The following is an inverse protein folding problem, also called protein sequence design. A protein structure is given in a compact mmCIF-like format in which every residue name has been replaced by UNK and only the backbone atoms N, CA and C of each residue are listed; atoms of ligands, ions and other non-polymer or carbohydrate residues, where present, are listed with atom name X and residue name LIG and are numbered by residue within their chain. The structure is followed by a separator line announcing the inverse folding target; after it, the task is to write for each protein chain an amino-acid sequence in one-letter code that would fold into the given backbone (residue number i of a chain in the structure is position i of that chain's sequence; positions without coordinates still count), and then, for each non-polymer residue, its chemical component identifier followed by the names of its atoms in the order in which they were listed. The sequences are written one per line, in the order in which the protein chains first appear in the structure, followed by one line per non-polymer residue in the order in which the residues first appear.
data_IF_696408386326
#
_entry.id   IF_696408386326
#
_cell.length_a   1.000
_cell.length_b   1.000
_cell.length_c   1.000
_cell.angle_alpha   90.00
_cell.angle_beta   90.00
_cell.angle_gamma   90.00
#
_symmetry.space_group_name_H-M   'P 1'
#
loop_
_entity.id
_entity.type
_entity.pdbx_description
1 polymer ?
#
# COMPACT_ATOMS: atom_id res chain seq x y z
N UNK A 1 -31.53 9.82 -5.82
CA UNK A 1 -30.51 10.20 -5.05
C UNK A 1 -29.94 9.45 -4.87
N UNK A 2 -28.45 8.90 -4.73
CA UNK A 2 -27.69 7.96 -4.49
C UNK A 2 -26.92 8.71 -3.56
N UNK A 3 -27.20 7.75 -1.80
CA UNK A 3 -26.38 8.33 -1.00
C UNK A 3 -24.77 7.24 -0.81
N UNK A 4 -23.84 7.61 -1.02
CA UNK A 4 -22.39 6.84 -0.68
C UNK A 4 -21.82 7.57 0.64
N UNK A 5 -21.28 6.50 1.17
CA UNK A 5 -20.77 6.85 2.54
C UNK A 5 -18.67 6.84 2.25
N UNK A 6 -17.77 7.45 1.47
CA UNK A 6 -16.22 6.79 1.19
C UNK A 6 -15.77 6.24 3.02
N UNK A 7 -15.25 4.98 2.85
CA UNK A 7 -14.48 4.33 4.00
C UNK A 7 -12.92 4.37 3.08
N UNK A 8 -12.05 5.51 3.91
CA UNK A 8 -10.69 5.57 3.48
C UNK A 8 -9.90 4.16 3.90
N UNK A 9 -9.72 3.65 3.06
CA UNK A 9 -8.62 2.06 3.39
C UNK A 9 -7.12 2.57 3.93
N UNK A 10 -6.76 3.40 4.60
CA UNK A 10 -5.49 3.89 4.67
C UNK A 10 -4.69 3.39 5.24
N UNK A 11 -3.51 2.84 5.05
CA UNK A 11 -2.40 2.04 5.70
C UNK A 11 -2.41 0.37 4.83
N UNK A 12 -3.69 0.41 3.92
CA UNK A 12 -3.99 -0.80 3.34
C UNK A 12 -2.59 -2.00 2.59
N UNK A 13 -2.16 -0.78 2.09
CA UNK A 13 -0.80 -1.26 1.31
C UNK A 13 0.55 -1.87 2.16
N UNK A 14 0.61 -0.84 3.84
CA UNK A 14 2.05 -1.06 4.53
C UNK A 14 1.34 -2.54 5.22
N UNK A 15 0.19 -2.53 5.83
CA UNK A 15 -0.10 -4.04 6.20
C UNK A 15 -0.16 -5.16 5.35
N UNK A 16 -0.38 -5.00 3.82
CA UNK A 16 -0.01 -5.97 3.15
C UNK A 16 1.32 -6.49 2.92
N UNK A 17 1.95 -5.36 2.99
CA UNK A 17 3.47 -5.44 3.02
C UNK A 17 4.14 -6.02 4.55
N UNK A 18 3.87 -6.01 5.55
CA UNK A 18 3.82 -6.21 6.48
C UNK A 18 3.25 -7.90 6.90
N UNK A 19 2.11 -8.07 5.88
CA UNK A 19 1.19 -9.58 6.09
C UNK A 19 2.63 -10.31 5.43
N UNK A 20 2.86 -9.99 4.06
CA UNK A 20 4.27 -10.75 3.62
C UNK A 20 5.59 -10.63 3.91
N UNK A 21 5.51 -10.06 4.27
CA UNK A 21 7.31 -9.95 5.97
C UNK A 21 6.96 -10.99 6.96
N UNK A 22 5.92 -10.76 7.52
CA UNK A 22 5.48 -12.33 8.36
C UNK A 22 5.64 -13.39 7.60
N UNK A 23 4.90 -13.47 6.35
CA UNK A 23 4.54 -15.23 5.59
C UNK A 23 6.34 -15.11 4.97
N UNK A 24 7.05 -14.03 4.86
CA UNK A 24 8.21 -14.74 4.07
C UNK A 24 9.22 -15.14 5.46
N UNK A 25 9.58 -14.65 6.19
CA UNK A 25 10.74 -14.57 7.26
C UNK A 25 10.18 -15.23 8.36
N UNK A 26 8.97 -15.41 9.00
CA UNK A 26 8.53 -16.47 9.76
C UNK A 26 7.95 -18.29 9.27
N UNK A 27 7.41 -17.96 8.16
CA UNK A 27 6.49 -19.07 7.76
C UNK A 27 7.27 -19.58 6.99
N UNK A 28 8.15 -19.12 6.09
CA UNK A 28 8.44 -19.61 4.81
C UNK A 28 10.12 -19.91 5.26
N UNK A 29 10.59 -18.84 5.63
CA UNK A 29 12.15 -19.16 5.82
C UNK A 29 12.68 -19.41 7.37
N UNK A 30 11.29 -19.08 8.49
CA UNK A 30 11.68 -19.29 9.73
C UNK A 30 12.60 -19.03 10.61
N UNK A 31 13.26 -17.73 10.00
CA UNK A 31 14.13 -17.06 10.94
C UNK A 31 13.64 -16.33 11.27
N UNK A 32 12.74 -15.93 11.32
CA UNK A 32 12.43 -15.29 13.07
C UNK A 32 10.98 -16.21 13.90
N UNK A 33 10.45 -15.94 15.09
CA UNK A 33 9.15 -16.03 15.21
C UNK A 33 8.40 -14.46 15.40
N UNK A 34 6.80 -14.42 14.97
CA UNK A 34 6.00 -13.77 15.25
C UNK A 34 6.13 -12.44 16.77
N UNK A 35 6.61 -13.31 17.87
CA UNK A 35 7.23 -12.78 18.87
C UNK A 35 8.37 -11.70 18.75
N UNK A 36 8.94 -12.50 17.87
CA UNK A 36 9.95 -11.17 17.53
C UNK A 36 10.05 -10.20 17.18
N UNK A 37 9.32 -10.78 15.75
CA UNK A 37 9.08 -9.28 15.19
C UNK A 37 8.01 -8.35 15.93
N UNK A 38 6.98 -8.85 16.86
CA UNK A 38 6.20 -8.34 17.62
C UNK A 38 6.87 -6.87 18.34
N UNK A 39 7.97 -7.61 19.24
CA UNK A 39 9.02 -6.94 19.98
C UNK A 39 9.89 -6.10 18.94
N UNK A 40 10.60 -6.02 18.07
CA UNK A 40 11.16 -5.27 16.76
C UNK A 40 10.31 -4.29 16.99
N UNK A 41 8.64 -4.35 16.24
CA UNK A 41 7.79 -3.65 15.83
C UNK A 41 7.54 -2.37 17.01
N UNK A 42 7.26 -3.31 18.17
CA UNK A 42 7.19 -2.09 19.84
C UNK A 42 8.38 -1.74 20.14
N UNK A 43 10.00 -2.15 20.28
CA UNK A 43 11.29 -0.88 20.28
C UNK A 43 11.28 -0.27 19.16
N UNK A 44 10.63 -0.04 18.09
CA UNK A 44 10.70 0.77 16.90
C UNK A 44 11.98 0.29 16.28
N UNK A 45 12.21 -0.93 16.06
CA UNK A 45 13.52 -1.76 15.46
C UNK A 45 14.72 -1.34 16.42
N UNK A 46 14.47 -0.21 17.25
CA UNK A 46 15.51 -0.38 17.89
C UNK A 46 16.56 -1.31 18.86
N UNK A 47 17.59 -1.74 18.40
CA UNK A 47 18.45 -2.70 18.93
C UNK A 47 18.16 -3.95 17.81
N UNK A 48 17.15 -3.88 16.71
CA UNK A 48 16.97 -5.15 15.82
C UNK A 48 17.63 -5.02 14.64
N UNK A 49 18.68 -3.83 14.33
CA UNK A 49 18.90 -3.64 13.28
C UNK A 49 19.19 -4.48 11.95
N UNK A 50 19.61 -5.49 12.15
CA UNK A 50 19.52 -7.40 11.19
C UNK A 50 18.04 -7.59 10.96
N UNK A 51 17.07 -7.69 11.68
CA UNK A 51 15.52 -8.28 11.73
C UNK A 51 15.40 -6.74 10.80
N UNK A 52 15.36 -5.78 11.22
CA UNK A 52 14.43 -4.74 10.63
C UNK A 52 15.25 -4.47 8.59
N UNK A 53 16.54 -4.75 8.56
CA UNK A 53 16.79 -4.98 7.31
C UNK A 53 16.40 -5.76 6.70
N UNK A 54 16.01 -7.03 7.26
CA UNK A 54 15.34 -8.14 6.51
C UNK A 54 13.80 -7.96 6.24
N UNK A 55 13.23 -7.35 7.59
CA UNK A 55 12.13 -6.75 6.73
C UNK A 55 11.80 -5.92 5.59
N UNK A 56 12.72 -4.78 5.24
CA UNK A 56 12.91 -3.68 4.40
C UNK A 56 13.08 -4.91 3.22
N UNK A 57 13.79 -5.80 2.93
CA UNK A 57 14.53 -6.68 1.84
C UNK A 57 13.06 -7.67 1.47
N UNK A 58 12.55 -7.75 2.39
CA UNK A 58 11.13 -8.96 1.97
C UNK A 58 10.23 -8.00 0.52
N UNK A 59 9.59 -9.06 -0.16
CA UNK A 59 8.88 -8.37 -1.19
C UNK A 59 7.54 -7.32 -0.89
N UNK A 60 7.76 -6.18 -1.59
CA UNK A 60 6.90 -5.21 -1.10
C UNK A 60 6.15 -4.91 -2.68
N UNK A 61 4.75 -4.57 -2.20
CA UNK A 61 3.66 -3.70 -3.28
C UNK A 61 4.30 -2.74 -4.14
N UNK A 62 4.20 -2.81 -5.59
CA UNK A 62 4.77 -1.96 -6.55
C UNK A 62 5.44 -2.25 -7.26
N UNK A 63 6.13 -3.94 -7.34
CA UNK A 63 7.33 -4.05 -8.02
C UNK A 63 6.64 -4.68 -9.28
N UNK A 64 5.65 -5.04 -9.34
CA UNK A 64 4.80 -5.93 -10.26
C UNK A 64 5.77 -7.33 -10.82
N UNK A 65 5.26 -7.69 -9.06
CA UNK A 65 5.76 -9.22 -9.07
C UNK A 65 5.34 -10.20 -8.19
N UNK A 66 5.49 -11.30 -7.63
CA UNK A 66 4.30 -12.23 -6.63
C UNK A 66 4.35 -11.43 -5.29
N UNK A 67 5.40 -10.25 -4.85
CA UNK A 67 4.66 -9.48 -3.59
C UNK A 67 3.92 -8.71 -3.99
N UNK A 68 3.02 -8.31 -4.94
CA UNK A 68 1.54 -8.13 -5.38
C UNK A 68 0.31 -8.49 -4.36
N UNK A 69 0.72 -10.02 -4.58
CA UNK A 69 -0.12 -10.58 -4.55
C UNK A 69 -0.91 -10.60 -2.83
N UNK A 70 -0.35 -10.00 -2.31
CA UNK A 70 -0.53 -9.96 -0.33
C UNK A 70 -1.63 -8.45 -0.42
N UNK A 71 -1.23 -7.80 -1.23
CA UNK A 71 -1.94 -6.55 -1.00
C UNK A 71 -2.99 -6.94 -2.07
N UNK A 72 -3.40 -7.59 -2.86
CA UNK A 72 -5.01 -8.05 -3.63
C UNK A 72 -5.58 -9.08 -2.98
N UNK A 73 -4.55 -9.65 -2.21
CA UNK A 73 -5.45 -10.65 -0.96
C UNK A 73 -6.27 -9.58 -0.17
N UNK A 74 -5.38 -8.70 0.71
CA UNK A 74 -6.12 -7.53 1.37
C UNK A 74 -7.24 -6.94 0.88
N UNK A 75 -7.45 -6.35 0.05
CA UNK A 75 -8.29 -5.50 -0.63
C UNK A 75 -9.31 -6.43 -1.25
N UNK A 76 -9.21 -7.59 -1.53
CA UNK A 76 -10.36 -8.39 -1.89
C UNK A 76 -11.15 -8.90 -0.13
N UNK A 77 -10.37 -8.63 0.81
CA UNK A 77 -10.75 -9.37 1.96
C UNK A 77 -12.01 -7.61 2.16
N UNK A 78 -11.20 -6.60 2.21
CA UNK A 78 -11.74 -5.03 2.71
C UNK A 78 -13.09 -5.16 1.69
N UNK A 79 -12.88 -5.44 0.48
CA UNK A 79 -13.95 -5.54 -0.56
C UNK A 79 -14.89 -6.32 -0.40
N UNK A 80 -14.91 -7.55 0.35
CA UNK A 80 -15.77 -8.68 0.68
C UNK A 80 -16.97 -8.60 1.55
N UNK A 81 -15.99 -7.59 2.53
CA UNK A 81 -16.55 -7.25 4.07
C UNK A 81 -17.23 -5.95 3.75
N UNK A 82 -17.05 -5.14 2.92
CA UNK A 82 -17.82 -3.42 2.69
C UNK A 82 -19.09 -4.21 2.05
N UNK A 83 -18.77 -5.40 0.89
CA UNK A 83 -19.89 -5.43 -0.04
C UNK A 83 -21.37 -6.41 1.00
N UNK A 84 -20.90 -6.97 1.82
CA UNK A 84 -21.53 -7.87 3.01
C UNK A 84 -22.46 -6.85 3.73
N UNK A 85 -21.62 -5.62 4.44
CA UNK A 85 -22.21 -4.99 5.07
C UNK A 85 -23.52 -3.87 4.10
N UNK A 86 -22.81 -3.74 2.74
CA UNK A 86 -24.11 -3.02 1.76
C UNK A 86 -25.37 -3.71 1.49
N UNK A 87 -24.86 -5.12 1.83
CA UNK A 87 -25.90 -6.23 1.34
C UNK A 87 -27.22 -5.98 2.32
N UNK A 88 -26.96 -5.13 3.64
CA UNK A 88 -27.61 -5.55 4.90
C UNK A 88 -28.27 -4.38 5.10
N UNK A 89 -27.75 -2.93 4.45
CA UNK A 89 -28.46 -1.84 4.62
C UNK A 89 -29.64 -1.77 3.47
N UNK A 90 -31.18 -0.86 4.51
CA UNK A 90 -32.55 -0.63 3.90
C UNK A 90 -32.48 -0.50 2.26
N UNK A 91 -33.12 -0.55 1.64
CA UNK A 91 -33.03 0.15 0.80
C UNK A 91 -33.57 1.73 0.67
N UNK A 92 -32.65 2.61 -0.71
CA UNK A 92 -32.51 4.24 -0.34
C UNK A 92 -31.73 4.62 0.98
N UNK A 93 -30.93 3.74 1.47
CA UNK A 93 -29.94 4.20 2.78
C UNK A 93 -29.12 4.60 2.02
N UNK A 94 -27.62 5.16 2.93
CA UNK A 94 -26.12 5.23 2.13
C UNK A 94 -25.27 4.14 2.60
N UNK A 95 -24.60 4.04 1.45
CA UNK A 95 -23.97 2.92 0.78
C UNK A 95 -22.63 2.77 0.61
N UNK A 96 -21.88 2.19 1.13
CA UNK A 96 -20.56 2.31 2.01
C UNK A 96 -19.23 1.97 0.53
N UNK A 97 -18.60 2.85 0.49
CA UNK A 97 -17.87 2.48 -1.05
C UNK A 97 -16.23 2.66 -0.52
N UNK A 98 -15.33 1.99 -0.46
CA UNK A 98 -13.96 1.62 -0.20
C UNK A 98 -13.76 2.66 -1.30
N UNK A 99 -12.51 3.11 -0.57
CA UNK A 99 -11.16 4.80 -1.42
C UNK A 99 -9.71 4.18 -0.88
N UNK A 100 -9.10 4.05 -1.69
CA UNK A 100 -7.68 4.14 -1.28
C UNK A 100 -6.75 5.69 -1.62
N UNK A 101 -8.05 6.73 -1.54
CA UNK A 101 -7.71 8.19 -1.20
C UNK A 101 -7.23 8.82 -0.01
N UNK A 102 -6.28 8.72 0.37
CA UNK A 102 -5.55 9.40 1.50
C UNK A 102 -5.05 10.96 1.22
N UNK A 103 -5.35 11.72 0.36
CA UNK A 103 -5.19 13.23 0.46
C UNK A 103 -3.87 13.62 0.59
N UNK A 104 -3.21 14.28 2.00
CA UNK A 104 -2.36 14.06 2.51
C UNK A 104 -2.81 13.42 4.03
N UNK A 105 -3.35 12.98 3.98
CA UNK A 105 -3.48 12.69 5.60
C UNK A 105 -2.97 11.15 5.37
N UNK A 106 -2.03 10.69 5.14
CA UNK A 106 -1.27 9.66 5.22
C UNK A 106 -0.25 10.42 5.98
N UNK A 107 0.32 11.52 5.83
CA UNK A 107 1.38 11.96 6.76
C UNK A 107 0.93 12.25 8.09
N UNK A 108 -0.30 13.22 8.46
CA UNK A 108 -0.80 13.50 9.99
C UNK A 108 -1.37 12.23 10.36
N UNK A 109 -1.73 11.04 9.72
CA UNK A 109 -1.93 10.04 10.76
C UNK A 109 -0.94 8.75 10.72
N UNK A 110 0.46 8.95 9.91
CA UNK A 110 1.85 8.31 10.12
C UNK A 110 1.99 8.77 11.32
N UNK A 111 2.40 10.25 11.93
CA UNK A 111 3.19 10.99 12.80
C UNK A 111 1.79 10.08 14.36
N UNK A 112 1.37 10.11 14.31
CA UNK A 112 0.71 9.24 15.52
C UNK A 112 0.71 7.68 15.60
N UNK A 113 1.26 6.87 14.75
CA UNK A 113 1.02 5.62 14.53
C UNK A 113 2.51 5.02 15.36
N UNK A 114 2.65 3.75 15.73
CA UNK A 114 3.93 2.72 15.81
C UNK A 114 4.25 2.50 14.84
N UNK A 115 5.46 1.83 14.53
CA UNK A 115 6.12 1.15 13.63
C UNK A 115 5.39 -0.01 13.11
N UNK A 116 5.60 -0.36 12.02
CA UNK A 116 4.90 -1.43 11.49
C UNK A 116 5.63 -3.05 10.72
N UNK A 117 5.19 -3.73 10.51
CA UNK A 117 5.76 -5.18 10.49
C UNK A 117 6.11 -4.93 8.72
N UNK A 118 5.79 -3.84 7.55
CA UNK A 118 6.07 -3.65 6.29
C UNK A 118 7.47 -2.84 6.99
N UNK A 119 7.77 -2.64 8.09
CA UNK A 119 9.60 -2.04 8.13
C UNK A 119 9.27 -0.06 8.35
N UNK A 120 7.97 0.47 8.50
CA UNK A 120 7.56 1.57 8.76
C UNK A 120 7.96 1.84 10.48
N UNK A 121 9.02 2.80 10.18
CA UNK A 121 9.36 3.33 11.75
C UNK A 121 8.20 4.23 12.50
N UNK A 122 8.16 4.43 13.75
CA UNK A 122 7.18 5.38 14.39
C UNK A 122 7.28 6.62 13.57
N UNK A 123 5.90 7.62 13.45
CA UNK A 123 5.70 8.45 12.83
C UNK A 123 6.40 8.84 11.33
N UNK A 124 7.00 7.89 10.59
CA UNK A 124 6.98 7.85 9.48
C UNK A 124 5.68 7.42 8.61
N UNK A 125 5.35 8.53 7.53
CA UNK A 125 4.03 8.16 6.45
C UNK A 125 3.17 6.88 6.33
N UNK A 126 2.64 6.58 6.06
CA UNK A 126 1.71 5.43 5.58
C UNK A 126 2.13 5.50 3.97
N UNK A 127 1.68 4.81 3.36
CA UNK A 127 1.51 4.58 1.78
C UNK A 127 0.79 5.66 1.41
N UNK A 128 0.81 6.34 0.45
CA UNK A 128 -0.04 7.61 -0.24
C UNK A 128 -0.81 6.44 -1.45
N UNK A 129 -1.92 7.57 -1.49
CA UNK A 129 -3.20 6.70 -1.95
C UNK A 129 -2.90 5.41 -2.19
N UNK A 130 -3.05 4.07 -3.47
CA UNK A 130 -3.13 3.04 -4.43
C UNK A 130 -1.62 2.82 -4.74
N UNK A 131 -0.31 3.78 -4.16
CA UNK A 131 1.19 3.52 -4.28
C UNK A 131 1.68 2.78 -3.58
N UNK A 132 3.11 2.17 -3.65
CA UNK A 132 3.77 1.85 -2.75
C UNK A 132 3.81 2.19 -1.45
N UNK A 133 4.46 1.71 -0.20
CA UNK A 133 4.79 2.90 1.13
C UNK A 133 6.12 2.76 0.72
N UNK A 134 6.67 3.95 1.56
CA UNK A 134 8.02 4.53 1.73
C UNK A 134 9.09 3.52 1.91
N UNK A 135 9.07 2.30 2.17
CA UNK A 135 9.97 1.38 2.83
C UNK A 135 10.43 1.29 1.45
N UNK A 136 9.72 1.02 0.07
CA UNK A 136 9.77 0.56 -1.53
C UNK A 136 10.77 1.35 -1.59
N UNK A 137 11.97 1.31 -2.02
CA UNK A 137 13.32 1.91 -2.49
C UNK A 137 13.24 1.71 -4.02
N UNK A 138 13.22 2.80 -5.30
CA UNK A 138 13.64 2.62 -6.47
C UNK A 138 12.59 1.93 -7.18
N UNK A 139 11.29 2.16 -7.58
CA UNK A 139 10.25 1.43 -7.85
C UNK A 139 9.92 2.20 -9.42
N UNK A 140 9.94 2.04 -10.94
CA UNK A 140 9.56 1.92 -12.01
C UNK A 140 8.04 2.43 -11.81
N UNK A 141 8.00 4.03 -13.12
CA UNK A 141 6.63 4.02 -12.82
C UNK A 141 5.59 3.27 -13.79
N UNK A 142 6.36 2.02 -14.40
CA UNK A 142 5.39 0.89 -15.54
C UNK A 142 5.14 0.12 -14.42
N UNK A 143 6.52 -0.35 -13.52
CA UNK A 143 5.69 -1.39 -12.04
C UNK A 143 4.84 -1.12 -11.36
N UNK A 144 5.66 0.02 -10.63
CA UNK A 144 4.23 0.69 -10.12
C UNK A 144 2.49 0.40 -10.63
N UNK A 145 2.45 1.06 -12.02
CA UNK A 145 1.12 1.14 -12.88
C UNK A 145 0.77 -0.25 -12.73
N UNK A 146 1.87 -1.26 -13.35
CA UNK A 146 1.24 -2.78 -13.37
C UNK A 146 0.52 -3.51 -11.81
N UNK A 147 1.38 -3.02 -10.97
CA UNK A 147 0.72 -3.45 -9.69
C UNK A 147 -0.33 -2.70 -9.47
N UNK A 148 -0.58 -1.54 -9.19
CA UNK A 148 -1.83 -0.95 -9.06
C UNK A 148 -2.76 -1.56 -9.62
N UNK A 149 -2.82 -2.12 -11.04
CA UNK A 149 -3.79 -2.40 -12.07
C UNK A 149 -4.04 -4.24 -11.57
N UNK A 150 -3.61 -4.57 -10.33
CA UNK A 150 -3.50 -5.26 -10.00
C UNK A 150 -5.09 -5.81 -8.53
N UNK A 151 -4.88 -4.55 -8.72
CA UNK A 151 -5.90 -4.09 -7.42
C UNK A 151 -7.47 -4.18 -8.20
N UNK A 152 -8.60 -4.90 -7.00
CA UNK A 152 -9.75 -5.02 -7.66
C UNK A 152 -10.38 -3.44 -7.85
N UNK A 153 -9.96 -2.20 -9.02
CA UNK A 153 -10.62 -1.40 -9.36
C UNK A 153 -12.01 -0.91 -9.20
N UNK A 154 -12.57 -1.93 -10.19
CA UNK A 154 -14.26 -1.92 -10.08
C UNK A 154 -14.68 -2.15 -8.51
N UNK A 155 -14.02 -2.22 -7.50
CA UNK A 155 -14.78 -2.33 -5.92
C UNK A 155 -14.35 -1.47 -5.13
N UNK A 156 -13.30 -0.41 -5.45
CA UNK A 156 -13.07 0.79 -4.84
C UNK A 156 -13.60 2.49 -5.64
N UNK A 157 -14.85 1.87 -5.99
CA UNK A 157 -15.80 3.37 -5.91
C UNK A 157 -15.53 4.74 -5.36
N UNK A 158 -15.11 4.56 -4.22
CA UNK A 158 -14.67 5.49 -3.71
C UNK A 158 -13.09 6.56 -4.46
N UNK A 159 -12.88 5.67 -5.16
CA UNK A 159 -11.10 6.14 -6.05
C UNK A 159 -9.95 5.35 -5.54
N UNK A 160 -8.99 5.53 -6.20
CA UNK A 160 -7.94 4.34 -6.25
C UNK A 160 -7.12 5.64 -6.97
N UNK A 161 -6.79 6.74 -6.89
CA UNK A 161 -5.71 7.65 -7.40
C UNK A 161 -4.26 7.13 -6.98
N UNK A 162 -2.99 7.23 -7.86
CA UNK A 162 -2.03 7.00 -8.38
C UNK A 162 -1.21 8.17 -8.02
N UNK A 163 -0.14 8.31 -7.63
CA UNK A 163 0.93 9.42 -7.71
C UNK A 163 2.19 8.93 -8.20
N UNK A 164 2.28 9.61 -9.67
CA UNK A 164 3.46 9.00 -10.04
C UNK A 164 4.47 10.47 -10.04
N UNK A 165 5.71 10.04 -9.75
CA UNK A 165 6.57 11.18 -10.04
C UNK A 165 7.90 11.34 -10.77
N UNK A 166 8.68 11.62 -11.47
CA UNK A 166 9.66 11.93 -11.95
C UNK A 166 10.58 12.47 -11.10
N UNK A 167 11.79 11.95 -11.59
CA UNK A 167 12.98 12.88 -10.89
C UNK A 167 13.59 13.66 -11.91
N UNK A 168 14.02 15.18 -11.63
CA UNK A 168 14.23 15.73 -12.56
C UNK A 168 14.86 15.53 -13.44
N UNK A 169 16.38 14.59 -12.74
CA UNK A 169 17.32 13.93 -13.88
C UNK A 169 17.02 12.98 -14.67
N UNK A 170 15.90 12.72 -14.90
CA UNK A 170 15.09 11.29 -15.84
C UNK A 170 14.93 12.20 -17.11
N UNK A 171 14.39 13.80 -16.85
CA UNK A 171 14.10 14.08 -18.02
C UNK A 171 14.99 15.55 -18.43
N UNK A 172 15.42 14.89 -19.21
CA UNK A 172 17.05 15.97 -19.75
C UNK A 172 16.06 17.18 -20.38
N UNK A 173 14.81 17.31 -21.15
CA UNK A 173 14.23 18.18 -21.95
C UNK A 173 12.99 18.20 -21.57
N UNK A 174 12.06 19.48 -22.46
CA UNK A 174 10.98 18.96 -22.34
C UNK A 174 10.00 18.23 -23.13
N UNK A 175 10.90 17.70 -23.75
CA UNK A 175 10.49 16.80 -25.44
C UNK A 175 10.57 15.29 -24.70
N UNK A 176 11.85 14.83 -23.79
CA UNK A 176 11.71 13.75 -23.28
C UNK A 176 11.24 13.32 -22.21
N UNK A 177 10.55 14.47 -21.56
CA UNK A 177 9.24 14.61 -20.30
C UNK A 177 8.17 14.30 -21.14
N UNK A 178 7.75 15.01 -22.09
CA UNK A 178 6.38 14.55 -23.09
C UNK A 178 6.45 12.93 -23.71
N UNK A 179 7.29 12.76 -23.99
CA UNK A 179 7.79 11.10 -24.63
C UNK A 179 7.48 10.39 -23.52
N UNK A 180 8.18 10.34 -22.11
CA UNK A 180 7.81 9.53 -20.84
C UNK A 180 6.73 9.50 -20.51
N UNK A 181 5.89 10.73 -20.69
CA UNK A 181 4.71 10.87 -19.93
C UNK A 181 3.74 9.71 -21.06
N UNK A 182 3.54 10.36 -22.04
CA UNK A 182 2.88 9.58 -23.22
C UNK A 182 3.39 8.03 -23.58
N UNK A 183 4.61 7.62 -23.41
CA UNK A 183 4.94 6.07 -23.11
C UNK A 183 4.01 5.37 -21.93
N UNK A 184 3.69 6.17 -21.18
CA UNK A 184 3.36 5.84 -19.14
C UNK A 184 2.20 5.67 -19.60
N UNK A 185 1.27 6.86 -20.51
CA UNK A 185 0.22 6.80 -20.36
C UNK A 185 -0.43 5.53 -21.63
N UNK A 186 0.18 5.27 -22.40
CA UNK A 186 -0.19 4.10 -23.63
C UNK A 186 0.46 2.69 -22.91
N UNK A 187 0.83 2.22 -22.18
CA UNK A 187 1.14 0.96 -21.19
C UNK A 187 -0.10 0.49 -19.99
#
# INVERSE_FOLDING_TARGET
VYHNATIECMGMINAADGIAAVDELVFKKGKYTVSELAAAVAANYEGFDELHRDVLSCGKFGRDDNSDECAVKVADILQRVIRSRNAKVPEGSRIFSPSLHTLDTNVAYGEKWCAGFDGRLDGEPFAKNAGPSNSVRAVSPTSMLLSCAKLPQYSFFGGQPIDVSFAPDTVKNRKAAIETLIAVYLE
#
